data_IF_761462508953
#
_entry.id   IF_761462508953
#
_cell.length_a   1.000
_cell.length_b   1.000
_cell.length_c   1.000
_cell.angle_alpha   90.00
_cell.angle_beta   90.00
_cell.angle_gamma   90.00
#
_symmetry.space_group_name_H-M   'P 1'
#
loop_
_entity.id
_entity.type
_entity.pdbx_description
1 polymer ?
#
# COMPACT_ATOMS: atom_id res chain seq x y z
N UNK A 1 -0.55 -17.86 1.10
CA UNK A 1 -0.57 -16.64 1.73
C UNK A 1 -0.76 -16.78 3.81
N UNK A 2 -0.01 -15.81 4.26
CA UNK A 2 -0.09 -16.28 6.15
C UNK A 2 -0.91 -14.92 6.61
N UNK A 3 -1.61 -15.37 7.80
CA UNK A 3 -2.28 -14.03 8.15
C UNK A 3 -1.01 -13.41 9.00
N UNK A 4 -0.86 -11.86 8.77
CA UNK A 4 0.28 -11.36 9.17
C UNK A 4 0.11 -11.41 10.88
N UNK A 5 -0.64 -11.19 11.20
CA UNK A 5 -0.91 -11.01 12.65
C UNK A 5 -0.25 -12.46 13.57
N UNK A 6 -0.55 -13.26 12.82
CA UNK A 6 -0.83 -14.78 13.58
C UNK A 6 0.92 -15.00 13.46
N UNK A 7 1.04 -14.96 12.46
CA UNK A 7 3.01 -14.70 12.04
C UNK A 7 3.40 -14.08 13.41
N UNK A 8 3.54 -12.58 13.42
CA UNK A 8 3.85 -11.75 14.05
C UNK A 8 4.32 -12.53 15.40
N UNK A 9 2.78 -12.58 16.20
CA UNK A 9 2.65 -13.26 17.54
C UNK A 9 3.42 -15.08 17.53
N UNK A 10 3.21 -15.68 16.69
CA UNK A 10 4.08 -16.73 16.61
C UNK A 10 5.82 -16.55 16.54
N UNK A 11 6.51 -15.46 15.52
CA UNK A 11 7.66 -15.18 15.42
C UNK A 11 8.27 -15.00 17.23
N UNK A 12 7.25 -13.72 17.50
CA UNK A 12 7.80 -13.15 19.10
C UNK A 12 7.91 -14.03 19.83
N UNK A 13 6.56 -14.89 19.86
CA UNK A 13 6.59 -15.74 20.90
C UNK A 13 8.03 -16.79 21.12
N UNK A 14 8.25 -17.20 19.77
CA UNK A 14 9.28 -18.44 20.25
C UNK A 14 10.75 -17.27 19.49
N UNK A 15 11.00 -16.28 19.70
CA UNK A 15 12.07 -14.95 19.41
C UNK A 15 12.71 -15.93 18.09
N UNK A 16 12.00 -15.97 17.05
CA UNK A 16 12.63 -16.22 15.97
C UNK A 16 12.19 -15.34 14.81
N UNK A 17 13.13 -14.26 14.28
CA UNK A 17 13.05 -13.14 13.37
C UNK A 17 13.75 -14.11 12.43
N UNK A 18 12.55 -14.38 10.99
CA UNK A 18 13.26 -14.78 10.05
C UNK A 18 12.96 -13.84 8.75
N UNK A 19 14.01 -14.42 7.70
CA UNK A 19 13.51 -13.80 6.71
C UNK A 19 12.02 -13.66 6.00
N UNK A 20 11.69 -14.90 6.10
CA UNK A 20 10.32 -15.47 5.94
C UNK A 20 9.17 -14.59 6.89
N UNK A 21 9.25 -14.95 8.04
CA UNK A 21 8.16 -14.32 9.38
C UNK A 21 8.73 -12.79 9.38
N UNK A 22 9.74 -11.97 8.53
CA UNK A 22 9.47 -10.71 8.61
C UNK A 22 9.09 -10.25 7.06
N UNK A 23 8.78 -11.05 6.10
CA UNK A 23 7.96 -10.84 5.05
C UNK A 23 6.28 -11.20 4.86
N UNK A 24 6.27 -12.36 5.94
CA UNK A 24 4.57 -12.34 6.06
C UNK A 24 3.90 -11.46 6.77
N UNK A 25 4.93 -10.93 8.07
CA UNK A 25 4.33 -10.38 8.56
C UNK A 25 3.61 -9.15 8.46
N UNK A 26 4.30 -8.57 7.13
CA UNK A 26 4.30 -7.12 6.62
C UNK A 26 3.58 -7.56 5.38
N UNK A 27 2.66 -8.82 5.14
CA UNK A 27 2.14 -8.90 3.75
C UNK A 27 2.68 -9.74 2.65
N UNK A 28 2.55 -10.63 2.14
CA UNK A 28 3.06 -11.11 1.12
C UNK A 28 1.86 -11.00 -0.06
N UNK A 29 1.84 -10.86 -1.06
CA UNK A 29 0.87 -11.22 -2.40
C UNK A 29 0.52 -12.26 -2.57
N UNK A 30 -0.83 -12.31 -1.82
CA UNK A 30 -1.35 -13.50 -1.88
C UNK A 30 -1.98 -14.60 -3.64
N UNK A 31 -1.95 -13.19 -4.61
CA UNK A 31 -2.76 -13.41 -5.98
C UNK A 31 -1.40 -13.54 -7.07
N UNK A 32 -0.01 -13.71 -6.34
CA UNK A 32 1.24 -13.83 -7.09
C UNK A 32 1.83 -15.34 -6.49
N UNK A 33 1.39 -16.28 -5.91
CA UNK A 33 1.71 -17.55 -5.80
C UNK A 33 2.49 -18.13 -6.58
N UNK A 34 1.31 -18.46 -7.47
CA UNK A 34 1.15 -19.34 -8.83
C UNK A 34 2.59 -19.19 -9.48
N UNK A 35 2.75 -17.81 -9.65
CA UNK A 35 3.73 -17.04 -10.54
C UNK A 35 4.77 -17.78 -10.16
N UNK A 36 5.11 -17.47 -9.03
CA UNK A 36 6.40 -17.53 -8.25
C UNK A 36 6.77 -19.09 -7.79
N UNK A 37 5.95 -19.57 -7.80
CA UNK A 37 6.17 -21.23 -7.44
C UNK A 37 6.46 -21.43 -9.32
N UNK A 38 5.84 -21.35 -9.87
CA UNK A 38 6.55 -21.62 -11.24
C UNK A 38 7.95 -21.22 -11.33
N UNK A 39 8.45 -19.74 -11.23
CA UNK A 39 9.30 -19.34 -11.82
C UNK A 39 10.63 -20.34 -10.63
N UNK A 40 10.15 -20.51 -9.21
CA UNK A 40 11.33 -21.40 -8.70
C UNK A 40 11.31 -22.64 -8.61
N UNK A 41 10.01 -23.40 -9.35
CA UNK A 41 10.33 -24.88 -9.65
C UNK A 41 11.27 -24.72 -11.58
N UNK A 42 11.12 -24.20 -11.87
CA UNK A 42 11.80 -23.69 -13.35
C UNK A 42 13.54 -23.22 -12.92
N UNK A 43 13.74 -22.67 -11.98
CA UNK A 43 15.08 -22.08 -11.37
C UNK A 43 15.82 -23.25 -10.78
N UNK A 44 15.18 -24.27 -9.57
CA UNK A 44 15.45 -25.28 -9.20
C UNK A 44 15.61 -26.62 -10.64
N UNK A 45 15.41 -26.86 -11.40
CA UNK A 45 15.39 -27.32 -12.66
C UNK A 45 16.44 -27.08 -13.38
N UNK A 46 16.61 -25.75 -13.61
CA UNK A 46 17.90 -24.88 -14.34
C UNK A 46 18.76 -25.28 -14.13
N UNK A 47 19.36 -25.12 -12.36
CA UNK A 47 20.36 -24.70 -11.70
C UNK A 47 20.73 -26.82 -11.10
N UNK A 48 20.22 -27.29 -10.46
CA UNK A 48 20.06 -28.28 -9.98
C UNK A 48 19.96 -29.48 -10.68
N UNK A 49 19.33 -29.38 -11.63
CA UNK A 49 19.25 -30.86 -12.62
C UNK A 49 18.10 -31.33 -11.95
N UNK A 50 16.76 -30.74 -11.59
CA UNK A 50 15.73 -31.49 -10.70
C UNK A 50 14.69 -31.84 -12.13
N UNK A 51 13.71 -32.51 -12.14
CA UNK A 51 12.33 -33.12 -12.52
C UNK A 51 11.59 -32.47 -11.60
N UNK A 52 10.65 -31.63 -12.97
CA UNK A 52 9.39 -30.93 -12.65
C UNK A 52 8.03 -31.84 -12.55
N UNK A 53 7.13 -32.77 -11.96
CA UNK A 53 6.18 -33.67 -11.73
C UNK A 53 5.27 -33.62 -10.94
N UNK A 54 3.88 -33.82 -11.45
CA UNK A 54 2.63 -33.68 -11.31
C UNK A 54 2.36 -32.20 -11.43
N UNK A 55 0.55 -31.57 -10.91
CA UNK A 55 0.24 -30.62 -11.22
C UNK A 55 0.08 -30.23 -9.95
N UNK A 56 -0.19 -28.54 -10.03
CA UNK A 56 -0.25 -27.60 -9.25
C UNK A 56 -1.08 -27.71 -8.42
N UNK A 57 -1.05 -27.79 -6.96
CA UNK A 57 -1.76 -27.72 -5.98
C UNK A 57 -2.25 -26.51 -5.49
N UNK A 58 -3.25 -25.56 -5.85
CA UNK A 58 -3.46 -24.32 -5.27
C UNK A 58 -4.57 -24.08 -4.18
N UNK A 59 -4.62 -23.56 -2.78
CA UNK A 59 -5.77 -23.75 -2.18
C UNK A 59 -6.03 -22.70 -1.52
N UNK A 60 -6.79 -21.46 -2.17
CA UNK A 60 -7.19 -20.43 -2.33
C UNK A 60 -8.80 -20.51 -2.09
N UNK A 61 -9.27 -20.55 -1.18
CA UNK A 61 -11.07 -20.37 -1.26
C UNK A 61 -11.23 -19.09 -1.19
N UNK A 62 -11.13 -18.38 -1.12
CA UNK A 62 -11.31 -17.05 -1.02
C UNK A 62 -10.23 -16.17 -1.82
N UNK A 63 -10.84 -15.52 -2.91
CA UNK A 63 -9.79 -14.98 -4.13
C UNK A 63 -9.88 -13.50 -3.30
N UNK A 64 -8.85 -12.93 -3.28
CA UNK A 64 -8.26 -11.40 -2.47
C UNK A 64 -8.32 -10.47 -3.53
N UNK A 65 -9.47 -9.67 -3.86
CA UNK A 65 -9.79 -9.03 -4.82
C UNK A 65 -8.57 -7.64 -5.11
N UNK A 66 -8.51 -7.26 -5.93
CA UNK A 66 -7.64 -5.71 -6.06
C UNK A 66 -8.65 -4.42 -4.89
N UNK A 67 -8.24 -4.11 -3.84
CA UNK A 67 -9.16 -2.84 -3.15
C UNK A 67 -9.54 -2.02 -4.38
N UNK A 68 -10.85 -1.87 -4.12
CA UNK A 68 -11.10 -0.07 -4.62
C UNK A 68 -11.30 1.37 -4.36
N UNK A 69 -10.58 2.49 -4.63
CA UNK A 69 -10.44 3.37 -4.01
C UNK A 69 -10.83 4.56 -5.57
N UNK A 70 -11.67 5.36 -4.25
CA UNK A 70 -12.35 6.08 -4.98
C UNK A 70 -11.18 7.86 -4.52
N UNK A 71 -10.70 8.29 -5.43
CA UNK A 71 -10.08 9.33 -5.29
C UNK A 71 -10.54 10.79 -6.23
N UNK A 72 -10.35 11.83 -5.43
CA UNK A 72 -10.50 13.00 -6.11
C UNK A 72 -9.54 13.98 -6.41
N UNK A 73 -9.38 14.47 -7.85
CA UNK A 73 -8.09 15.25 -8.12
C UNK A 73 -8.57 16.71 -7.42
N UNK A 74 -9.22 17.38 -7.05
CA UNK A 74 -10.06 18.58 -5.90
C UNK A 74 -8.76 18.24 -4.55
N UNK A 75 -9.49 17.16 -4.15
CA UNK A 75 -8.74 16.66 -2.67
C UNK A 75 -7.63 16.33 -2.68
N UNK A 76 -7.03 16.01 -3.82
CA UNK A 76 -5.26 15.54 -3.81
C UNK A 76 -4.50 16.51 -3.91
N UNK A 77 -4.65 17.48 -4.38
CA UNK A 77 -4.43 18.92 -4.70
C UNK A 77 -4.33 19.74 -3.50
N UNK A 78 -5.77 19.59 -2.76
CA UNK A 78 -5.69 20.01 -1.45
C UNK A 78 -4.72 19.67 -0.39
N UNK A 79 -4.65 18.36 -0.33
CA UNK A 79 -4.06 17.92 0.80
C UNK A 79 -2.37 17.81 0.76
N UNK A 80 -1.79 17.88 -1.08
CA UNK A 80 -0.30 18.23 -1.45
C UNK A 80 -0.54 19.71 -1.72
N UNK A 81 -1.07 20.28 -1.18
CA UNK A 81 -0.85 21.66 -1.27
C UNK A 81 -0.73 22.40 -2.63
N UNK A 82 -0.29 21.63 -3.63
CA UNK A 82 -0.27 22.59 -4.93
C UNK A 82 -1.12 21.40 -5.98
N UNK A 83 -1.48 22.74 -6.96
CA UNK A 83 -2.18 22.02 -8.08
C UNK A 83 -1.13 21.11 -9.22
N UNK A 84 -2.05 20.20 -9.48
CA UNK A 84 -0.66 18.90 -10.27
C UNK A 84 -2.00 18.36 -11.30
N UNK A 85 -1.52 18.80 -13.11
CA UNK A 85 -2.05 18.08 -13.55
C UNK A 85 -2.51 17.08 -13.68
N UNK A 86 -3.72 17.05 -14.33
CA UNK A 86 -4.57 15.05 -14.43
C UNK A 86 -3.68 14.53 -14.79
N UNK A 87 -2.79 14.73 -15.97
CA UNK A 87 -2.16 14.34 -16.58
C UNK A 87 -0.74 13.53 -16.20
N UNK A 88 -0.38 14.01 -15.28
CA UNK A 88 0.65 13.75 -14.21
C UNK A 88 0.41 13.40 -13.21
N UNK A 89 -0.78 12.88 -12.98
CA UNK A 89 -1.75 12.30 -11.52
C UNK A 89 -1.93 11.00 -12.11
N UNK A 90 -2.46 10.70 -13.45
CA UNK A 90 -2.24 9.37 -14.38
C UNK A 90 -1.68 8.79 -14.68
N UNK A 91 -0.44 9.49 -14.73
CA UNK A 91 1.42 8.64 -15.31
C UNK A 91 2.00 8.12 -14.05
N UNK A 92 1.51 9.04 -12.62
CA UNK A 92 2.17 8.55 -11.67
C UNK A 92 1.39 7.28 -11.40
N UNK A 93 0.40 7.10 -11.14
CA UNK A 93 -0.96 6.34 -10.71
C UNK A 93 -0.47 4.72 -11.81
N UNK A 94 -0.26 4.93 -13.05
CA UNK A 94 -0.10 4.10 -14.06
C UNK A 94 1.61 3.27 -13.71
N UNK A 95 2.74 4.30 -13.12
CA UNK A 95 3.66 3.96 -12.89
C UNK A 95 3.88 3.23 -11.67
N UNK A 96 3.09 3.26 -10.89
CA UNK A 96 2.63 2.34 -9.91
C UNK A 96 1.81 1.36 -9.72
N UNK A 97 1.80 0.96 -11.20
CA UNK A 97 0.89 -0.01 -11.37
C UNK A 97 -1.00 0.41 -10.56
N UNK A 98 -0.98 1.10 -10.66
CA UNK A 98 -2.30 1.13 -9.59
C UNK A 98 -3.42 1.56 -11.05
N UNK A 99 -4.64 0.69 -11.27
CA UNK A 99 -5.42 0.63 -12.50
C UNK A 99 -6.37 1.58 -12.00
N UNK A 100 -6.99 2.62 -12.99
CA UNK A 100 -7.73 3.83 -13.23
C UNK A 100 -9.05 2.65 -13.82
N UNK A 101 -9.87 2.31 -13.08
CA UNK A 101 -11.02 1.76 -13.44
C UNK A 101 -12.57 2.46 -14.02
N UNK A 102 -12.31 3.57 -13.53
CA UNK A 102 -13.12 4.70 -14.40
C UNK A 102 -12.81 6.47 -13.92
N UNK A 103 -13.14 7.30 -14.35
CA UNK A 103 -13.20 8.41 -14.64
C UNK A 103 -13.74 9.21 -14.80
N UNK A 104 -14.60 10.04 -13.88
CA UNK A 104 -15.73 10.97 -13.66
C UNK A 104 -15.39 12.31 -13.51
N UNK A 105 -15.26 13.09 -14.20
CA UNK A 105 -14.96 14.76 -14.35
C UNK A 105 -14.08 14.93 -13.03
N UNK A 106 -13.96 14.97 -11.60
CA UNK A 106 -13.20 15.88 -10.46
C UNK A 106 -12.68 13.98 -9.96
N UNK A 107 -13.44 13.01 -10.75
CA UNK A 107 -12.82 11.96 -9.30
C UNK A 107 -12.49 10.69 -10.23
N UNK A 108 -11.57 9.90 -9.88
CA UNK A 108 -11.32 8.23 -10.04
C UNK A 108 -11.47 7.11 -9.30
N UNK A 109 -12.24 6.09 -10.15
CA UNK A 109 -11.88 4.88 -9.15
C UNK A 109 -10.62 4.28 -9.44
N UNK A 110 -10.27 3.00 -8.74
CA UNK A 110 -8.82 3.01 -8.80
C UNK A 110 -8.94 1.30 -8.18
N UNK A 111 -8.07 0.55 -9.16
CA UNK A 111 -7.55 -0.50 -8.74
C UNK A 111 -6.22 -0.90 -8.07
N UNK A 112 -6.42 -1.25 -6.70
CA UNK A 112 -4.77 -1.45 -5.75
C UNK A 112 -4.25 -2.54 -6.01
N UNK A 113 -3.40 -2.78 -6.62
CA UNK A 113 -2.35 -3.72 -6.56
C UNK A 113 -2.91 -4.87 -5.00
N UNK A 114 -2.83 -5.86 -5.08
CA UNK A 114 -2.90 -6.89 -4.28
C UNK A 114 -1.39 -6.45 -3.00
N UNK A 115 -0.45 -6.43 -4.05
CA UNK A 115 0.89 -6.40 -3.23
C UNK A 115 0.82 -5.14 -2.35
N UNK A 116 0.03 -4.38 -2.42
CA UNK A 116 0.07 -2.60 -1.99
C UNK A 116 -0.69 -2.83 -0.66
N UNK A 117 -0.50 -3.60 0.23
CA UNK A 117 -1.41 -4.08 1.48
C UNK A 117 -1.52 -2.85 2.31
N UNK A 118 -0.52 -1.77 1.98
CA UNK A 118 -0.50 -0.11 3.24
C UNK A 118 -1.38 0.71 2.54
N UNK A 119 -1.76 0.34 0.76
CA UNK A 119 -2.75 1.61 0.24
C UNK A 119 -3.85 0.97 0.10
N UNK A 120 -5.34 1.48 1.78
CA UNK A 120 -6.34 0.96 1.63
C UNK A 120 -7.37 2.11 1.68
N UNK A 121 -6.94 4.02 1.17
CA UNK A 121 -7.31 5.04 1.47
C UNK A 121 -7.20 5.87 0.39
N UNK A 122 -7.71 6.20 0.27
CA UNK A 122 -7.84 7.30 -0.65
C UNK A 122 -6.69 8.48 -0.61
N UNK A 123 -6.11 8.50 0.75
CA UNK A 123 -4.72 9.73 1.41
C UNK A 123 -3.87 8.53 1.38
N UNK A 124 -3.76 7.12 1.01
CA UNK A 124 -2.25 6.89 1.12
C UNK A 124 -2.47 6.81 -0.30
N UNK A 125 -3.14 6.70 -1.78
CA UNK A 125 -2.86 7.07 -2.63
C UNK A 125 -2.33 8.44 -2.79
N UNK A 126 -2.41 9.69 -2.48
CA UNK A 126 -2.38 10.88 -2.44
C UNK A 126 -0.93 11.02 -1.93
N UNK A 127 -0.51 9.88 -0.53
CA UNK A 127 0.80 10.11 -0.09
C UNK A 127 1.60 9.67 -1.39
N UNK A 128 1.10 8.58 -1.86
CA UNK A 128 1.72 7.85 -3.14
C UNK A 128 2.41 8.75 -4.23
N UNK A 129 0.99 9.63 -4.37
CA UNK A 129 1.73 10.46 -5.88
C UNK A 129 2.30 11.87 -5.56
N UNK A 130 2.40 11.94 -3.74
CA UNK A 130 3.15 12.68 -3.60
C UNK A 130 4.89 12.89 -3.51
N UNK A 131 4.59 11.50 -3.26
CA UNK A 131 6.26 10.50 -3.56
C UNK A 131 6.36 10.41 -4.52
N UNK A 132 6.19 9.95 -5.56
CA UNK A 132 6.82 10.20 -6.98
C UNK A 132 6.62 11.54 -7.63
N UNK A 133 5.83 12.21 -7.51
CA UNK A 133 6.03 13.80 -7.90
C UNK A 133 6.90 14.82 -7.35
N UNK A 134 7.38 14.12 -5.96
CA UNK A 134 8.55 14.68 -5.28
C UNK A 134 8.00 15.66 -4.11
N UNK A 135 8.33 15.63 -3.22
CA UNK A 135 8.45 16.63 -2.14
C UNK A 135 9.08 18.04 -2.03
N UNK A 136 10.32 17.83 -3.27
CA UNK A 136 11.11 19.30 -3.28
C UNK A 136 9.91 20.18 -4.21
N UNK A 137 9.32 19.44 -5.03
CA UNK A 137 8.17 20.25 -6.07
C UNK A 137 6.96 21.14 -5.29
N UNK A 138 7.23 21.10 -4.03
CA UNK A 138 6.32 21.77 -2.95
C UNK A 138 6.52 22.85 -2.65
N UNK A 139 5.98 23.94 -2.63
CA UNK A 139 6.58 24.97 -2.17
C UNK A 139 6.43 25.93 -0.79
N UNK A 140 7.47 26.08 0.01
CA UNK A 140 7.25 26.19 1.64
C UNK A 140 6.56 27.44 1.31
N UNK A 141 4.92 27.86 2.18
CA UNK A 141 4.23 28.70 2.07
C UNK A 141 4.89 29.86 2.57
N UNK A 142 5.29 31.31 2.64
CA UNK A 142 6.16 32.70 3.00
C UNK A 142 5.10 32.42 5.07
N UNK A 143 3.81 32.27 4.78
CA UNK A 143 3.05 32.22 5.78
C UNK A 143 2.64 30.78 6.18
N UNK A 144 2.66 30.61 8.28
CA UNK A 144 2.15 30.19 8.65
C UNK A 144 0.73 30.07 9.40
N UNK A 145 0.30 29.01 9.11
CA UNK A 145 -1.01 29.11 9.61
C UNK A 145 -1.61 28.42 10.90
N UNK A 146 -1.04 28.85 12.11
CA UNK A 146 -0.93 28.16 13.28
C UNK A 146 -2.45 28.10 13.57
N UNK A 147 -3.04 26.95 14.18
CA UNK A 147 -4.40 27.49 14.78
C UNK A 147 -4.15 27.10 16.37
N UNK A 148 -4.37 27.78 17.12
CA UNK A 148 -4.62 28.03 18.51
C UNK A 148 -5.37 26.70 19.40
N UNK A 149 -5.02 25.71 19.34
CA UNK A 149 -6.30 24.84 20.17
C UNK A 149 -5.81 24.98 21.81
N UNK A 150 -6.91 25.08 22.28
CA UNK A 150 -6.94 25.73 23.73
C UNK A 150 -7.66 23.91 24.65
N UNK A 151 -6.86 23.80 25.55
CA UNK A 151 -7.15 22.66 26.10
C UNK A 151 -8.77 22.00 26.31
N UNK A 152 -9.44 21.46 26.06
CA UNK A 152 -10.82 21.22 25.85
C UNK A 152 -11.38 19.96 27.14
N UNK A 153 -12.07 20.13 27.70
CA UNK A 153 -12.56 19.27 29.06
C UNK A 153 -11.78 17.61 28.68
N UNK A 154 -12.28 17.35 27.11
CA UNK A 154 -11.76 15.59 26.81
C UNK A 154 -10.26 15.59 27.07
N UNK A 155 -9.55 16.63 27.10
CA UNK A 155 -8.31 17.03 27.10
C UNK A 155 -7.95 16.63 28.75
N UNK A 156 -8.54 17.32 29.04
CA UNK A 156 -8.14 17.40 30.78
C UNK A 156 -8.64 16.20 31.36
N UNK A 157 -9.78 15.84 30.97
CA UNK A 157 -9.89 14.17 31.71
C UNK A 157 -8.91 13.06 31.27
N UNK A 158 -8.07 13.31 30.40
CA UNK A 158 -7.24 12.21 29.51
C UNK A 158 -6.12 12.39 29.47
N UNK A 159 -5.59 13.48 30.66
CA UNK A 159 -4.51 13.87 30.78
C UNK A 159 -2.77 13.98 29.95
N UNK A 160 -3.78 14.76 28.83
CA UNK A 160 -3.00 14.99 27.67
C UNK A 160 -1.95 16.40 27.74
N UNK A 161 -0.99 15.81 28.03
CA UNK A 161 -0.12 17.29 28.23
C UNK A 161 -0.02 18.07 27.14
N UNK A 162 -0.53 18.98 26.67
CA UNK A 162 0.17 19.75 25.39
C UNK A 162 1.54 19.73 25.67
N UNK A 163 2.15 19.15 24.96
CA UNK A 163 3.88 19.83 24.06
C UNK A 163 3.97 21.68 24.09
#
# INVERSE_FOLDING_TARGET
YFHPTWVRKTARRHGLSTDSSFRFERGADPNNTIFVLKRAALLIKELAGGTIEGDIRDAYPSVIEKPKVALSYQKTCSLIGKEIPKETIKSILNSLEIEIEEETGDALTLRIPTYRVDVLRDVDVVEDILRIYGYNNIEIGTSLKGNLSFETPTDRANALQAL
#
